data_IF_889857987499
#
_entry.id   IF_889857987499
#
_cell.length_a   1.000
_cell.length_b   1.000
_cell.length_c   1.000
_cell.angle_alpha   90.00
_cell.angle_beta   90.00
_cell.angle_gamma   90.00
#
_symmetry.space_group_name_H-M   'P 1'
#
loop_
_entity.id
_entity.type
_entity.pdbx_description
1 polymer ?
#
# COMPACT_ATOMS: atom_id res chain seq x y z
N UNK A 1 -15.94 7.00 7.76
CA UNK A 1 -14.74 6.09 7.96
C UNK A 1 -14.13 5.26 7.10
N UNK A 2 -13.07 5.75 6.74
CA UNK A 2 -12.26 5.33 5.34
C UNK A 2 -11.05 4.50 5.19
N UNK A 3 -11.90 2.97 5.48
CA UNK A 3 -10.90 2.12 5.79
C UNK A 3 -10.03 1.87 4.39
N UNK A 4 -9.51 2.83 3.85
CA UNK A 4 -8.56 2.48 2.39
C UNK A 4 -8.22 1.52 2.47
N UNK A 5 -6.94 1.10 3.92
CA UNK A 5 -6.03 0.34 3.79
C UNK A 5 -6.63 -1.36 3.54
N UNK A 6 -8.08 -1.93 3.48
CA UNK A 6 -8.06 -3.10 3.24
C UNK A 6 -8.81 -2.58 1.88
N UNK A 7 -8.67 -2.06 0.79
CA UNK A 7 -8.41 -1.99 -0.66
C UNK A 7 -7.12 -1.57 -1.12
N UNK A 8 -6.21 -1.72 0.26
CA UNK A 8 -4.39 -1.68 -0.14
C UNK A 8 -4.11 -2.59 -0.97
N UNK A 9 -3.42 -2.31 -1.98
CA UNK A 9 -2.77 -3.67 -3.00
C UNK A 9 -1.31 -3.99 -2.13
N UNK A 10 -0.70 -2.93 -1.45
CA UNK A 10 0.14 -3.34 -0.62
C UNK A 10 0.13 -4.17 1.10
N UNK A 11 -1.20 -4.43 1.04
CA UNK A 11 -1.69 -4.55 2.37
C UNK A 11 -2.53 -6.48 2.05
N UNK A 12 -1.51 -7.48 2.87
CA UNK A 12 -1.19 -8.79 3.33
C UNK A 12 -2.41 -9.15 4.26
N UNK A 13 -2.93 -10.25 4.01
CA UNK A 13 -3.75 -11.07 5.18
C UNK A 13 -2.95 -12.65 5.69
N UNK A 14 -2.49 -11.94 7.11
CA UNK A 14 -1.57 -12.72 7.68
C UNK A 14 -2.55 -13.23 8.97
N UNK A 15 -2.81 -14.07 9.32
CA UNK A 15 -3.48 -15.25 10.68
C UNK A 15 -4.72 -14.35 10.92
N UNK A 16 -5.62 -13.72 9.58
CA UNK A 16 -7.12 -13.43 9.81
C UNK A 16 -6.73 -11.81 10.38
N UNK A 17 -5.65 -10.98 10.20
CA UNK A 17 -5.31 -10.21 10.34
C UNK A 17 -4.97 -9.04 9.35
N UNK A 18 -4.81 -7.68 8.68
CA UNK A 18 -4.70 -6.87 7.90
C UNK A 18 -3.27 -6.74 8.14
N UNK A 19 -2.14 -6.89 7.41
CA UNK A 19 -0.69 -6.94 7.30
C UNK A 19 -0.11 -5.96 6.25
N UNK A 20 0.27 -4.59 6.75
CA UNK A 20 1.09 -3.49 5.81
C UNK A 20 2.46 -3.96 5.73
N UNK A 21 2.83 -4.33 4.30
CA UNK A 21 3.84 -4.70 3.90
C UNK A 21 5.15 -3.63 4.27
N UNK A 22 4.37 -2.31 4.16
CA UNK A 22 5.57 -1.10 4.30
C UNK A 22 6.46 -1.00 5.54
N UNK A 23 4.93 -0.77 6.49
CA UNK A 23 5.53 -0.64 7.99
C UNK A 23 5.86 -1.67 8.79
N UNK A 24 5.50 -2.81 8.38
CA UNK A 24 5.51 -4.17 8.85
C UNK A 24 4.82 -3.92 10.38
N UNK A 25 3.43 -3.39 9.85
CA UNK A 25 2.74 -3.30 11.43
C UNK A 25 1.35 -3.92 10.65
N UNK A 26 0.48 -4.63 11.91
CA UNK A 26 -0.56 -5.21 11.73
C UNK A 26 -1.33 -3.89 11.70
N UNK A 27 -2.18 -3.55 10.62
CA UNK A 27 -3.29 -2.92 10.55
C UNK A 27 -4.25 -2.74 11.38
N UNK A 28 -4.94 -2.05 12.15
CA UNK A 28 -6.15 -2.27 13.14
C UNK A 28 -6.80 -1.11 12.43
N UNK A 29 -8.26 -0.84 12.97
CA UNK A 29 -9.16 0.19 12.93
C UNK A 29 -8.62 1.27 13.24
N UNK A 30 -7.93 1.38 14.91
CA UNK A 30 -7.51 2.97 14.90
C UNK A 30 -5.82 2.88 15.21
N UNK A 31 -5.31 1.96 14.16
CA UNK A 31 -3.96 2.59 14.01
C UNK A 31 -4.17 4.25 13.59
N UNK A 32 -3.06 4.97 14.34
CA UNK A 32 -2.85 6.24 13.60
C UNK A 32 -2.76 6.53 12.31
N UNK A 33 -1.52 5.51 12.00
CA UNK A 33 -1.16 5.17 9.94
C UNK A 33 -2.22 5.17 9.03
N UNK A 34 -3.83 4.60 9.42
CA UNK A 34 -5.19 4.37 9.16
C UNK A 34 -5.79 5.95 8.73
N UNK A 35 -4.98 7.09 8.25
CA UNK A 35 -5.32 8.11 7.87
C UNK A 35 -5.70 7.74 6.32
N UNK A 36 -6.30 8.92 5.70
CA UNK A 36 -6.92 9.01 4.75
C UNK A 36 -5.85 9.21 3.80
N UNK A 37 -4.68 9.90 3.93
CA UNK A 37 -3.54 10.21 2.80
C UNK A 37 -2.19 9.67 3.29
N UNK A 38 -2.44 8.41 3.61
CA UNK A 38 -1.62 7.32 3.28
C UNK A 38 -0.87 7.24 1.77
N UNK A 39 0.39 7.88 1.53
CA UNK A 39 0.99 7.97 0.63
C UNK A 39 1.42 6.87 0.21
N UNK A 40 1.29 5.92 0.64
CA UNK A 40 1.67 4.49 0.37
C UNK A 40 0.66 3.54 -0.27
N UNK A 41 -0.56 4.29 -0.54
CA UNK A 41 -2.06 3.87 -0.48
C UNK A 41 -1.99 3.73 -2.29
N UNK A 42 -2.29 1.85 -2.51
CA UNK A 42 -2.55 2.16 -3.87
C UNK A 42 -3.39 0.84 -4.11
N UNK A 43 -4.50 0.74 -4.95
CA UNK A 43 -5.14 -0.10 -5.59
C UNK A 43 -4.59 -1.07 -5.95
N UNK A 44 -5.41 -2.58 -6.19
CA UNK A 44 -4.86 -3.61 -6.37
C UNK A 44 -4.36 -3.71 -8.05
N UNK A 45 -3.20 -4.01 -8.27
CA UNK A 45 -2.75 -3.76 -9.91
C UNK A 45 -2.77 -5.56 -9.90
N UNK A 46 -3.52 -5.74 -11.12
CA UNK A 46 -3.97 -6.97 -12.06
C UNK A 46 -2.97 -7.29 -13.05
N UNK A 47 -2.07 -8.10 -13.18
CA UNK A 47 -1.34 -8.41 -14.50
C UNK A 47 -1.60 -9.83 -14.83
N UNK A 48 -1.44 -10.08 -15.62
CA UNK A 48 -2.14 -11.84 -16.41
C UNK A 48 -3.18 -12.04 -15.73
N UNK A 49 -4.71 -11.26 -15.23
CA UNK A 49 -5.33 -11.96 -14.90
C UNK A 49 -4.91 -12.63 -13.19
N UNK A 50 -4.62 -12.18 -12.64
CA UNK A 50 -3.72 -12.52 -11.47
C UNK A 50 -3.37 -11.10 -10.46
N UNK A 51 -4.06 -10.68 -9.28
CA UNK A 51 -3.73 -9.63 -8.49
C UNK A 51 -1.87 -9.85 -8.12
N UNK A 52 -0.75 -8.84 -8.18
CA UNK A 52 0.09 -9.02 -8.09
C UNK A 52 0.05 -9.15 -6.48
N UNK A 53 1.41 -9.55 -5.84
CA UNK A 53 1.66 -9.37 -4.58
C UNK A 53 1.99 -8.53 -3.50
N UNK A 54 1.17 -8.39 -2.14
CA UNK A 54 2.03 -7.18 -1.45
C UNK A 54 3.54 -6.07 -1.80
N UNK A 55 4.03 -7.32 -2.27
CA UNK A 55 5.37 -6.89 -2.08
C UNK A 55 6.09 -6.21 -3.43
N UNK A 56 5.01 -6.78 -4.67
CA UNK A 56 5.27 -6.12 -5.70
C UNK A 56 4.82 -5.04 -6.22
N UNK A 57 3.50 -4.93 -5.26
CA UNK A 57 2.65 -3.58 -5.03
C UNK A 57 3.29 -2.42 -4.43
N UNK A 58 4.28 -2.88 -3.31
CA UNK A 58 5.24 -1.99 -2.59
C UNK A 58 6.40 -1.55 -3.30
N UNK A 59 6.69 -2.48 -4.15
CA UNK A 59 8.29 -1.92 -5.05
C UNK A 59 7.53 -1.14 -6.25
N UNK A 60 6.10 -1.09 -6.53
CA UNK A 60 5.80 -0.21 -7.28
C UNK A 60 5.56 0.76 -6.97
N UNK A 61 4.80 0.78 -5.51
CA UNK A 61 4.64 2.26 -5.30
C UNK A 61 5.51 3.29 -4.26
N UNK A 62 6.70 2.66 -4.50
CA UNK A 62 8.38 3.11 -3.97
C UNK A 62 9.16 3.67 -5.34
N UNK A 63 8.61 3.16 -6.64
CA UNK A 63 9.22 3.51 -8.05
C UNK A 63 8.61 4.98 -8.36
N UNK A 64 7.18 4.79 -8.00
CA UNK A 64 5.86 5.66 -8.38
C UNK A 64 6.76 7.14 -7.66
N UNK A 65 6.79 6.64 -5.95
CA UNK A 65 7.30 8.00 -4.97
C UNK A 65 8.77 8.32 -5.15
N UNK A 66 9.48 7.43 -6.05
CA UNK A 66 10.81 8.08 -6.08
C UNK A 66 10.79 8.88 -7.19
N UNK A 67 10.33 8.37 -8.77
CA UNK A 67 10.13 9.09 -9.77
C UNK A 67 9.44 10.26 -9.23
N UNK A 68 8.21 10.66 -8.87
CA UNK A 68 7.89 11.84 -8.21
C UNK A 68 8.65 12.82 -7.53
N UNK A 69 9.61 12.14 -6.75
CA UNK A 69 10.52 12.97 -6.15
C UNK A 69 11.48 14.20 -7.25
N UNK A 70 11.92 13.03 -8.47
CA UNK A 70 12.90 13.56 -9.63
C UNK A 70 12.05 14.40 -10.54
N UNK A 71 11.07 14.92 -9.94
CA UNK A 71 10.00 15.98 -10.94
C UNK A 71 10.54 17.30 -10.84
N UNK A 72 11.13 17.47 -9.75
CA UNK A 72 11.16 18.76 -8.86
C UNK A 72 12.47 19.04 -9.03
N UNK A 73 12.95 19.55 -10.32
CA UNK A 73 14.10 20.45 -10.69
C UNK A 73 14.26 21.01 -12.28
N UNK A 74 13.17 21.83 -12.79
CA UNK A 74 13.46 22.36 -13.80
C UNK A 74 13.64 23.80 -13.65
#
# INVERSE_FOLDING_TARGET
MSVKCFLCGIASKRDNRLWCEKYQVVVTEDDPNNKNDCHYFMEVVIEDGEPLSARQHLMLKENELASRKMRGTV
#
